data_IF_738134976426
#
_entry.id   IF_738134976426
#
_cell.length_a   1.000
_cell.length_b   1.000
_cell.length_c   1.000
_cell.angle_alpha   90.00
_cell.angle_beta   90.00
_cell.angle_gamma   90.00
#
_symmetry.space_group_name_H-M   'P 1'
#
loop_
_entity.id
_entity.type
_entity.pdbx_description
1 polymer ?
#
# COMPACT_ATOMS: atom_id res chain seq x y z
N UNK A 1 -31.35 -71.65 63.10
CA UNK A 1 -32.49 -71.53 62.16
C UNK A 1 -32.20 -70.06 61.50
N UNK A 2 -31.38 -69.99 60.23
CA UNK A 2 -31.08 -69.08 59.63
C UNK A 2 -32.18 -67.98 59.44
N UNK A 3 -31.96 -66.56 59.58
CA UNK A 3 -32.65 -65.78 59.06
C UNK A 3 -32.05 -65.23 57.91
N UNK A 4 -32.30 -64.28 56.98
CA UNK A 4 -32.08 -63.70 55.71
C UNK A 4 -31.51 -62.54 55.34
N UNK A 5 -30.33 -61.96 55.27
CA UNK A 5 -30.25 -60.38 55.07
C UNK A 5 -30.53 -59.90 53.91
N UNK A 6 -31.40 -58.43 54.49
CA UNK A 6 -32.26 -57.37 53.30
C UNK A 6 -31.36 -56.55 52.68
N UNK A 7 -30.83 -56.95 51.71
CA UNK A 7 -30.00 -55.86 50.89
C UNK A 7 -30.84 -54.55 50.50
N UNK A 8 -30.59 -53.36 50.99
CA UNK A 8 -31.43 -52.70 50.56
C UNK A 8 -30.26 -51.41 49.49
N UNK A 9 -30.86 -51.61 48.87
CA UNK A 9 -30.21 -50.57 47.76
C UNK A 9 -30.54 -48.93 48.03
N UNK A 10 -29.85 -48.55 47.69
CA UNK A 10 -29.69 -46.80 47.94
C UNK A 10 -29.72 -46.43 46.41
N UNK A 11 -30.75 -45.56 45.93
CA UNK A 11 -31.17 -45.13 45.06
C UNK A 11 -31.09 -43.45 45.47
N UNK A 12 -29.82 -43.47 44.21
CA UNK A 12 -29.50 -41.70 43.99
C UNK A 12 -30.42 -40.88 43.28
N UNK A 13 -30.52 -40.05 44.09
CA UNK A 13 -31.83 -38.78 43.46
C UNK A 13 -30.78 -38.35 42.57
N UNK A 14 -31.93 -37.92 41.03
CA UNK A 14 -30.81 -36.77 40.08
C UNK A 14 -31.04 -35.57 40.57
N UNK A 15 -31.34 -34.91 41.87
CA UNK A 15 -31.36 -33.17 41.26
C UNK A 15 -30.00 -32.69 41.59
N UNK A 16 -29.42 -33.11 41.67
CA UNK A 16 -27.56 -32.50 42.15
C UNK A 16 -27.30 -31.82 40.20
N UNK A 17 -27.15 -32.96 39.18
CA UNK A 17 -26.49 -32.91 38.17
C UNK A 17 -26.89 -31.36 37.36
N UNK A 18 -28.31 -31.17 37.46
CA UNK A 18 -28.57 -30.11 36.78
C UNK A 18 -28.05 -28.32 37.41
N UNK A 19 -27.26 -28.09 38.70
CA UNK A 19 -26.86 -26.86 39.42
C UNK A 19 -25.58 -27.52 39.07
N UNK A 20 -24.65 -28.14 38.54
CA UNK A 20 -22.94 -28.17 38.08
C UNK A 20 -23.23 -27.89 36.76
N UNK A 21 -24.06 -28.00 36.16
CA UNK A 21 -24.51 -27.41 34.33
C UNK A 21 -24.48 -25.76 34.23
N UNK A 22 -24.89 -25.35 34.82
CA UNK A 22 -25.01 -23.94 34.86
C UNK A 22 -24.57 -23.19 35.47
N UNK A 23 -23.29 -23.34 36.48
CA UNK A 23 -22.32 -23.00 37.48
C UNK A 23 -21.40 -23.17 35.97
N UNK A 24 -20.71 -24.18 35.14
CA UNK A 24 -19.91 -24.51 34.17
C UNK A 24 -20.28 -23.50 33.09
N UNK A 25 -21.54 -22.73 33.16
CA UNK A 25 -22.40 -21.98 31.93
C UNK A 25 -21.47 -20.60 32.54
N UNK A 26 -21.55 -19.97 33.33
CA UNK A 26 -21.09 -18.58 34.02
C UNK A 26 -19.43 -18.64 34.39
N UNK A 27 -18.93 -20.18 34.99
CA UNK A 27 -17.59 -20.16 34.34
C UNK A 27 -16.36 -19.07 33.15
N UNK A 28 -16.67 -17.82 33.12
CA UNK A 28 -15.77 -17.25 32.27
C UNK A 28 -15.39 -17.65 30.72
N UNK A 29 -16.65 -16.25 30.50
CA UNK A 29 -16.05 -16.33 29.10
C UNK A 29 -14.60 -15.64 29.02
N UNK A 30 -13.52 -16.53 28.82
CA UNK A 30 -12.13 -16.47 28.53
C UNK A 30 -12.33 -15.31 27.42
N UNK A 31 -12.25 -13.87 27.61
CA UNK A 31 -11.90 -12.92 26.89
C UNK A 31 -10.72 -13.33 26.31
N UNK A 32 -10.28 -13.93 25.07
CA UNK A 32 -9.37 -13.93 24.44
C UNK A 32 -8.84 -12.88 23.78
N UNK A 33 -8.18 -11.89 24.62
CA UNK A 33 -7.59 -10.53 23.91
C UNK A 33 -6.63 -11.22 22.93
N UNK A 34 -6.55 -10.46 21.60
CA UNK A 34 -5.67 -10.81 20.28
C UNK A 34 -4.92 -9.95 20.63
N UNK A 35 -3.64 -10.94 20.54
CA UNK A 35 -2.34 -10.38 20.56
C UNK A 35 -1.89 -9.24 20.14
N UNK A 36 -1.49 -8.38 21.06
CA UNK A 36 -1.11 -6.99 20.38
C UNK A 36 -0.12 -6.57 19.24
N UNK A 37 -0.16 -6.16 18.50
CA UNK A 37 0.36 -5.90 17.25
C UNK A 37 1.70 -5.22 17.38
N UNK A 38 2.69 -6.16 16.77
CA UNK A 38 4.05 -5.76 17.40
C UNK A 38 4.91 -4.55 16.33
N UNK A 39 5.79 -4.07 15.92
CA UNK A 39 6.88 -3.35 15.36
C UNK A 39 6.91 -3.91 14.40
N UNK A 40 6.65 -3.16 12.92
CA UNK A 40 7.26 -3.40 11.81
C UNK A 40 7.27 -2.36 10.91
N UNK A 41 7.02 -3.04 9.41
CA UNK A 41 6.80 -2.25 8.14
C UNK A 41 5.10 -2.33 7.81
N UNK A 42 4.84 -1.42 7.20
CA UNK A 42 3.80 -1.43 6.38
C UNK A 42 3.85 -0.58 4.80
N UNK A 43 3.97 -2.00 3.59
CA UNK A 43 4.12 -0.81 2.53
C UNK A 43 3.10 -0.22 1.86
N UNK A 44 2.43 0.33 1.18
CA UNK A 44 1.42 1.11 1.06
C UNK A 44 1.18 1.72 -0.57
N UNK A 45 1.19 0.69 -1.27
CA UNK A 45 1.56 1.39 -2.68
C UNK A 45 0.37 2.49 -2.96
N UNK A 46 0.73 3.73 -3.47
CA UNK A 46 -0.03 5.01 -3.28
C UNK A 46 0.13 5.90 -4.35
N UNK A 47 -1.21 6.37 -5.06
CA UNK A 47 -1.44 7.95 -5.86
C UNK A 47 -1.61 8.88 -4.51
N UNK A 48 -0.57 9.75 -4.66
CA UNK A 48 -0.63 11.16 -4.09
C UNK A 48 -1.68 11.92 -4.78
N UNK A 49 -2.64 13.31 -4.93
CA UNK A 49 -3.08 13.86 -6.15
C UNK A 49 -3.63 15.66 -5.45
N UNK A 50 -3.01 16.61 -5.63
CA UNK A 50 -3.45 17.62 -4.99
C UNK A 50 -3.57 18.80 -6.38
N UNK A 51 -4.03 19.70 -5.88
CA UNK A 51 -4.26 20.91 -6.67
C UNK A 51 -3.40 21.88 -6.83
N UNK A 52 -2.48 22.33 -7.78
CA UNK A 52 -1.29 23.45 -7.52
C UNK A 52 -1.92 24.77 -8.07
N UNK A 53 -2.09 25.72 -7.42
CA UNK A 53 -2.18 27.32 -7.88
C UNK A 53 -0.83 28.13 -8.09
N UNK A 54 -0.35 28.72 -9.22
CA UNK A 54 1.02 29.00 -9.42
C UNK A 54 0.84 30.60 -9.52
N UNK A 55 1.20 30.86 -8.32
CA UNK A 55 0.93 32.22 -8.56
C UNK A 55 1.85 33.10 -9.36
N UNK A 56 0.87 34.37 -10.04
CA UNK A 56 1.34 35.03 -10.96
C UNK A 56 2.42 36.03 -10.98
N UNK A 57 3.16 36.86 -11.68
CA UNK A 57 4.50 37.47 -11.74
C UNK A 57 5.99 36.91 -11.21
N UNK A 58 5.46 34.91 -10.91
CA UNK A 58 6.52 34.46 -10.58
C UNK A 58 7.43 34.02 -11.37
N UNK A 59 8.61 33.54 -10.95
CA UNK A 59 9.83 32.16 -11.89
C UNK A 59 8.47 32.04 -12.62
N UNK A 60 8.10 30.69 -12.30
CA UNK A 60 7.47 29.60 -12.54
C UNK A 60 5.86 30.32 -13.32
N UNK A 61 5.31 31.05 -13.04
CA UNK A 61 4.02 31.68 -13.77
C UNK A 61 4.71 33.37 -13.73
N UNK A 62 4.75 33.55 -15.31
CA UNK A 62 5.28 34.75 -15.33
C UNK A 62 4.15 35.72 -16.04
N UNK A 63 2.63 35.32 -15.86
CA UNK A 63 1.69 35.81 -16.40
C UNK A 63 0.87 37.08 -15.56
N UNK A 64 0.06 37.47 -15.77
CA UNK A 64 -0.63 38.52 -14.95
C UNK A 64 -1.80 37.67 -14.25
N UNK A 65 -2.01 36.46 -14.52
CA UNK A 65 -3.22 35.83 -13.61
C UNK A 65 -2.63 34.03 -12.87
N UNK A 66 -3.29 33.42 -12.48
CA UNK A 66 -3.22 32.65 -11.61
C UNK A 66 -3.09 31.55 -12.88
N UNK A 67 -2.25 30.50 -12.21
CA UNK A 67 -2.63 29.39 -13.37
C UNK A 67 -2.80 27.55 -12.48
N UNK A 68 -4.18 27.52 -12.73
CA UNK A 68 -4.82 26.37 -11.42
C UNK A 68 -4.30 25.36 -12.28
N UNK A 69 -3.22 23.89 -11.77
CA UNK A 69 -3.00 22.84 -12.40
C UNK A 69 -4.16 21.50 -11.43
N UNK A 70 -5.49 21.48 -12.03
CA UNK A 70 -6.30 20.50 -10.83
C UNK A 70 -5.72 19.36 -11.11
N UNK A 71 -5.82 18.63 -10.07
CA UNK A 71 -5.82 17.12 -9.88
C UNK A 71 -3.83 16.81 -10.19
N UNK A 72 -2.86 17.60 -9.99
CA UNK A 72 -2.11 17.17 -10.32
C UNK A 72 -1.78 15.90 -9.65
N UNK A 73 -0.99 14.65 -10.04
CA UNK A 73 -1.02 13.30 -8.86
C UNK A 73 0.21 12.96 -9.71
N UNK A 74 0.96 12.04 -8.47
CA UNK A 74 2.12 10.98 -8.30
C UNK A 74 1.85 9.88 -7.79
N UNK A 75 2.40 8.69 -8.88
CA UNK A 75 2.60 7.68 -8.16
C UNK A 75 3.42 7.00 -7.69
N UNK A 76 3.49 6.29 -6.11
CA UNK A 76 4.55 6.01 -5.78
C UNK A 76 4.16 5.21 -4.06
N UNK A 77 4.50 5.01 -3.37
CA UNK A 77 5.11 4.27 -1.86
C UNK A 77 4.80 4.96 -0.73
N UNK A 78 4.33 4.44 0.34
CA UNK A 78 4.36 4.68 1.69
C UNK A 78 4.57 3.30 2.06
N UNK A 79 6.05 4.06 3.05
CA UNK A 79 6.43 3.06 3.93
C UNK A 79 6.22 3.61 5.42
N UNK A 80 5.07 2.40 6.29
CA UNK A 80 4.84 3.19 7.89
C UNK A 80 5.70 2.27 8.54
N UNK A 81 6.82 3.20 9.35
CA UNK A 81 7.38 2.49 10.43
C UNK A 81 6.78 1.99 11.47
N UNK A 82 6.23 1.20 12.31
CA UNK A 82 5.38 1.24 12.83
C UNK A 82 5.86 0.62 14.46
N UNK A 83 5.70 1.26 15.63
CA UNK A 83 6.12 0.65 16.68
C UNK A 83 5.29 -0.59 17.14
N UNK A 84 5.38 -1.21 18.12
CA UNK A 84 4.20 -1.89 18.77
C UNK A 84 3.19 -1.19 19.35
N UNK A 85 1.80 -1.72 19.14
CA UNK A 85 0.85 -1.58 20.18
C UNK A 85 1.16 -1.06 21.57
N UNK A 86 0.42 -0.30 22.06
CA UNK A 86 0.33 0.12 23.50
C UNK A 86 -1.05 0.80 23.67
N UNK A 87 -1.77 -0.05 24.58
CA UNK A 87 -2.92 0.42 24.07
C UNK A 87 -4.32 0.04 23.38
N UNK A 88 -4.43 1.18 22.64
CA UNK A 88 -5.91 1.82 21.88
C UNK A 88 -4.86 1.98 20.25
N UNK A 89 -3.40 1.77 20.40
CA UNK A 89 -2.36 3.33 19.62
C UNK A 89 -1.34 2.72 19.22
N UNK A 90 -0.90 2.65 17.83
CA UNK A 90 0.71 2.31 17.56
C UNK A 90 1.10 3.47 16.64
N UNK A 91 2.27 3.81 17.86
CA UNK A 91 2.94 4.86 16.88
C UNK A 91 3.92 4.83 15.29
N UNK A 92 3.62 6.35 14.81
CA UNK A 92 4.61 5.51 13.18
C UNK A 92 5.76 6.79 13.84
N UNK A 93 6.65 6.44 14.00
CA UNK A 93 7.81 6.89 14.60
C UNK A 93 8.58 7.23 12.67
N UNK A 94 8.56 7.04 11.96
CA UNK A 94 8.94 7.21 10.50
C UNK A 94 8.25 7.02 9.43
N UNK A 95 8.29 7.56 8.40
CA UNK A 95 7.67 7.32 7.24
C UNK A 95 8.61 7.26 6.10
N UNK A 96 9.08 6.19 5.00
CA UNK A 96 9.97 6.03 4.33
C UNK A 96 9.27 5.97 3.11
N UNK A 97 9.76 6.85 1.95
CA UNK A 97 9.48 6.70 0.74
C UNK A 97 8.22 7.82 0.52
N UNK A 98 7.47 7.79 -0.01
CA UNK A 98 6.22 9.21 0.07
C UNK A 98 6.93 10.32 -0.83
N UNK A 99 7.61 9.63 -1.88
CA UNK A 99 7.77 10.38 -2.96
C UNK A 99 7.30 10.27 -4.03
N UNK A 100 6.50 10.50 -5.14
CA UNK A 100 5.56 11.08 -5.77
C UNK A 100 6.18 10.77 -7.15
N UNK A 101 6.10 10.36 -8.38
CA UNK A 101 6.34 10.58 -9.38
C UNK A 101 5.45 10.85 -10.52
N UNK A 102 5.40 11.97 -11.56
CA UNK A 102 4.18 12.18 -12.21
C UNK A 102 4.71 13.04 -13.79
N UNK A 103 4.45 13.07 -13.94
CA UNK A 103 4.27 14.20 -15.57
C UNK A 103 2.90 15.14 -15.73
N UNK A 104 3.34 16.50 -15.89
CA UNK A 104 2.42 17.58 -16.54
C UNK A 104 2.77 18.46 -17.82
N UNK A 105 2.05 18.38 -18.63
CA UNK A 105 2.81 19.00 -19.73
C UNK A 105 2.80 20.40 -20.15
N UNK A 106 2.76 20.94 -18.93
CA UNK A 106 3.44 22.46 -18.43
C UNK A 106 4.78 22.03 -17.51
N UNK A 107 5.19 21.08 -16.98
CA UNK A 107 5.67 21.16 -15.54
C UNK A 107 6.78 20.26 -16.09
N UNK A 108 6.64 19.23 -17.31
CA UNK A 108 7.74 18.18 -17.20
C UNK A 108 7.19 16.56 -16.34
N UNK A 109 7.95 16.06 -16.09
CA UNK A 109 8.19 15.37 -14.91
C UNK A 109 8.80 15.86 -13.73
N UNK A 110 8.05 15.21 -12.89
CA UNK A 110 8.42 15.99 -11.52
C UNK A 110 8.61 14.92 -10.28
N UNK A 111 9.27 15.13 -9.15
CA UNK A 111 8.64 14.18 -7.86
C UNK A 111 7.90 15.47 -6.90
N UNK A 112 7.18 14.98 -6.07
CA UNK A 112 6.39 15.44 -4.66
C UNK A 112 6.63 14.49 -3.65
N UNK A 113 6.24 15.43 -2.59
CA UNK A 113 6.53 14.64 -1.17
C UNK A 113 7.70 14.26 0.00
N UNK A 114 8.05 13.57 -0.12
CA UNK A 114 9.59 13.39 0.79
C UNK A 114 10.64 13.23 -0.66
N UNK A 115 11.43 14.92 -0.59
CA UNK A 115 12.12 14.61 -1.14
C UNK A 115 13.20 16.07 -0.74
N UNK A 116 14.18 15.26 -1.03
CA UNK A 116 15.92 16.02 -0.60
C UNK A 116 15.67 17.54 -0.52
N UNK A 117 16.13 18.25 0.70
CA UNK A 117 16.76 17.19 1.95
C UNK A 117 15.82 16.78 3.03
N UNK A 118 14.56 16.61 2.64
CA UNK A 118 13.65 16.29 3.37
C UNK A 118 14.03 14.34 3.65
N UNK A 119 14.01 13.76 4.72
CA UNK A 119 14.03 12.75 5.37
C UNK A 119 12.54 11.63 5.69
N UNK A 120 13.04 10.54 5.67
CA UNK A 120 11.64 9.71 6.34
C UNK A 120 11.51 10.18 7.47
N UNK A 121 12.46 10.53 8.35
CA UNK A 121 11.68 10.74 9.86
C UNK A 121 11.53 12.47 10.58
N UNK A 122 11.31 12.96 9.01
CA UNK A 122 10.33 14.79 8.95
C UNK A 122 9.19 14.25 9.05
N UNK A 123 8.98 12.52 8.72
CA UNK A 123 7.49 12.25 8.58
C UNK A 123 6.90 11.33 9.81
N UNK A 124 5.86 11.42 10.42
CA UNK A 124 5.37 10.73 11.47
C UNK A 124 3.96 10.82 11.40
N UNK A 125 3.55 9.55 12.73
CA UNK A 125 2.27 10.03 12.93
C UNK A 125 1.63 8.53 13.63
N UNK A 126 0.38 8.28 13.92
CA UNK A 126 -0.14 7.20 14.93
C UNK A 126 -1.16 6.74 14.40
N UNK A 127 -1.72 5.72 15.09
CA UNK A 127 -2.73 4.63 14.20
C UNK A 127 -3.23 4.82 15.97
N UNK A 128 -4.92 5.55 15.96
CA UNK A 128 -5.65 5.24 17.64
C UNK A 128 -6.37 4.47 17.33
N UNK A 129 -7.30 4.05 18.33
CA UNK A 129 -8.42 3.61 18.18
C UNK A 129 -8.62 2.06 17.78
N UNK A 130 -7.21 1.60 17.92
CA UNK A 130 -7.18 0.79 17.01
C UNK A 130 -7.89 -0.69 17.83
N UNK A 131 -8.51 -1.63 16.97
CA UNK A 131 -9.47 -2.51 17.20
C UNK A 131 -9.03 -4.19 16.83
N UNK A 132 -8.91 -4.76 17.56
CA UNK A 132 -8.53 -6.54 17.51
C UNK A 132 -9.55 -7.38 17.04
N UNK A 133 -9.72 -7.84 16.24
CA UNK A 133 -10.04 -9.59 16.51
C UNK A 133 -9.90 -10.67 17.47
N UNK A 134 -10.21 -10.35 18.01
CA UNK A 134 -10.29 -11.39 19.90
C UNK A 134 -9.71 -13.08 19.75
N UNK A 135 -10.38 -13.33 18.16
CA UNK A 135 -10.26 -14.67 17.61
C UNK A 135 -9.23 -15.03 16.75
N UNK A 136 -8.52 -13.81 16.83
CA UNK A 136 -6.90 -14.19 15.64
C UNK A 136 -6.32 -14.24 16.90
N UNK A 137 -5.70 -14.94 17.07
CA UNK A 137 -4.60 -14.53 18.21
C UNK A 137 -3.27 -13.77 17.55
N UNK A 138 -3.25 -13.44 16.22
CA UNK A 138 -2.42 -13.26 15.17
C UNK A 138 -1.10 -14.25 15.34
N UNK A 139 -0.04 -13.69 14.65
CA UNK A 139 0.93 -14.45 14.63
C UNK A 139 2.08 -14.30 15.71
N UNK A 140 2.91 -15.25 15.97
CA UNK A 140 3.80 -14.97 16.94
C UNK A 140 4.79 -13.88 16.64
N UNK A 141 5.52 -13.74 15.05
CA UNK A 141 5.94 -13.08 14.62
C UNK A 141 5.48 -11.62 14.83
N UNK A 142 4.06 -10.91 15.18
CA UNK A 142 3.54 -9.79 15.21
C UNK A 142 3.19 -10.04 13.84
N UNK A 143 2.84 -10.37 13.14
CA UNK A 143 2.02 -10.15 11.80
C UNK A 143 1.08 -9.16 12.08
N UNK A 144 0.07 -8.53 11.59
CA UNK A 144 -0.96 -7.03 12.10
C UNK A 144 -1.88 -8.07 11.52
N UNK A 145 -2.27 -9.59 11.48
CA UNK A 145 -3.56 -10.02 11.13
C UNK A 145 -4.56 -9.72 12.31
N UNK A 146 -4.70 -9.50 13.28
CA UNK A 146 -5.79 -9.38 14.12
C UNK A 146 -5.72 -7.64 14.05
N UNK A 147 -5.22 -7.26 13.32
CA UNK A 147 -5.74 -5.69 13.31
C UNK A 147 -7.21 -5.80 12.52
N UNK A 148 -8.22 -5.43 12.61
CA UNK A 148 -9.44 -4.98 12.33
C UNK A 148 -9.84 -3.82 11.65
N UNK A 149 -9.21 -2.80 12.42
CA UNK A 149 -9.52 -0.93 12.10
C UNK A 149 -8.60 -0.23 13.41
N UNK A 150 -8.46 0.74 12.77
CA UNK A 150 -8.04 2.01 13.61
C UNK A 150 -7.80 3.42 12.64
N UNK A 151 -7.94 4.68 13.81
CA UNK A 151 -7.64 6.32 12.36
C UNK A 151 -6.52 6.30 12.77
N UNK A 152 -5.49 6.32 11.72
CA UNK A 152 -4.71 6.78 11.26
C UNK A 152 -4.72 8.45 10.81
N UNK A 153 -3.45 9.21 11.33
CA UNK A 153 -3.16 10.38 11.40
C UNK A 153 -1.84 10.73 10.73
N UNK A 154 -1.20 10.62 9.93
CA UNK A 154 0.13 11.08 9.56
C UNK A 154 0.68 12.76 8.76
N UNK A 155 1.76 12.75 8.92
CA UNK A 155 2.06 14.15 8.57
C UNK A 155 3.42 14.95 8.81
N UNK A 156 3.80 15.95 8.70
CA UNK A 156 4.94 16.09 8.83
C UNK A 156 5.37 18.17 8.52
N UNK A 157 6.26 18.72 9.01
CA UNK A 157 6.42 20.00 9.01
C UNK A 157 6.22 20.76 7.38
N UNK A 158 6.73 20.02 6.01
CA UNK A 158 7.02 20.57 4.76
C UNK A 158 7.10 18.94 3.80
N UNK A 159 6.64 19.61 3.23
CA UNK A 159 6.97 18.43 2.03
C UNK A 159 7.24 19.32 0.58
N UNK A 160 7.99 18.49 -0.13
CA UNK A 160 9.12 19.02 -1.43
C UNK A 160 8.10 18.54 -3.07
N UNK A 161 8.34 19.44 -3.66
CA UNK A 161 8.33 19.69 -5.29
C UNK A 161 9.81 19.40 -6.20
N UNK A 162 10.31 18.84 -6.42
CA UNK A 162 11.36 18.47 -7.85
C UNK A 162 11.06 18.46 -9.14
N UNK A 163 11.07 19.50 -10.09
CA UNK A 163 11.15 19.50 -11.51
C UNK A 163 12.17 18.37 -12.12
N UNK A 164 12.30 17.22 -12.37
CA UNK A 164 12.73 16.45 -13.09
C UNK A 164 12.98 17.02 -14.67
N UNK A 165 12.50 17.23 -15.14
CA UNK A 165 12.25 17.50 -16.82
C UNK A 165 11.90 19.51 -16.85
N UNK A 166 11.87 19.95 -18.54
CA UNK A 166 11.56 20.72 -18.81
C UNK A 166 11.90 22.46 -18.23
N UNK A 167 11.89 23.32 -18.13
CA UNK A 167 12.25 24.72 -17.96
C UNK A 167 13.36 24.76 -16.76
N UNK A 168 12.42 24.55 -15.87
CA UNK A 168 12.19 24.10 -14.23
C UNK A 168 13.40 23.37 -14.24
N UNK A 169 13.61 22.57 -14.38
CA UNK A 169 14.18 21.32 -14.37
C UNK A 169 15.40 21.39 -13.04
N UNK A 170 15.55 20.74 -11.95
CA UNK A 170 16.64 20.92 -11.00
C UNK A 170 16.06 21.51 -9.71
N UNK A 171 15.42 22.47 -9.80
CA UNK A 171 14.44 23.35 -9.13
C UNK A 171 13.59 22.54 -8.34
N UNK A 172 14.39 22.70 -7.18
CA UNK A 172 13.35 22.09 -5.65
C UNK A 172 12.31 23.39 -4.91
N UNK A 173 11.25 22.95 -4.82
CA UNK A 173 10.36 23.77 -3.81
C UNK A 173 9.79 23.07 -2.28
N UNK A 174 9.12 23.87 -1.21
CA UNK A 174 9.45 23.16 -0.35
C UNK A 174 7.98 23.86 0.55
N UNK A 175 7.21 23.16 0.76
CA UNK A 175 6.06 23.85 1.71
C UNK A 175 6.66 24.77 2.90
N UNK A 176 5.69 25.63 3.05
CA UNK A 176 6.03 26.94 4.08
C UNK A 176 6.15 25.65 5.79
N UNK A 177 7.27 25.31 6.08
CA UNK A 177 7.37 24.45 7.54
C UNK A 177 6.63 25.00 9.00
N UNK A 178 6.85 26.16 8.74
CA UNK A 178 5.79 26.85 9.81
C UNK A 178 3.70 25.87 9.77
N UNK A 179 3.66 25.90 8.71
CA UNK A 179 2.29 25.32 8.09
C UNK A 179 2.09 23.82 8.14
N UNK A 180 2.65 22.88 9.37
CA UNK A 180 2.55 21.38 8.63
C UNK A 180 1.17 20.75 8.13
N UNK A 181 1.45 19.91 7.55
CA UNK A 181 0.94 19.15 6.61
C UNK A 181 0.13 17.87 7.70
N UNK A 182 -1.22 17.47 7.41
CA UNK A 182 -1.49 16.03 7.91
C UNK A 182 -2.81 15.94 7.13
N UNK A 183 -2.53 13.99 6.99
CA UNK A 183 -3.85 13.12 6.23
C UNK A 183 -4.29 12.31 7.28
N UNK A 184 -5.51 11.51 7.46
CA UNK A 184 -5.82 10.55 7.66
C UNK A 184 -6.95 9.95 7.33
N UNK A 185 -6.90 8.80 7.46
CA UNK A 185 -8.26 7.84 7.40
C UNK A 185 -8.77 6.83 8.25
N UNK A 186 -9.73 5.98 8.53
CA UNK A 186 -9.85 4.97 9.05
C UNK A 186 -9.14 3.54 8.16
N UNK A 187 -8.67 3.12 8.75
CA UNK A 187 -8.08 1.76 8.26
C UNK A 187 -8.85 0.94 8.65
N UNK A 188 -9.39 -0.27 7.45
CA UNK A 188 -10.51 -1.48 7.74
C UNK A 188 -9.52 -2.56 7.97
N UNK A 189 -8.09 -2.44 8.45
CA UNK A 189 -6.56 -3.65 7.68
C UNK A 189 -5.50 -2.86 8.49
N UNK A 190 -4.55 -3.72 8.17
CA UNK A 190 -3.25 -3.44 7.78
C UNK A 190 -2.44 -4.85 7.23
N UNK A 191 -2.25 -4.30 5.70
CA UNK A 191 -2.65 -2.83 5.18
C UNK A 191 -3.93 -3.29 4.70
N UNK A 192 -4.22 -1.82 4.51
CA UNK A 192 -5.74 -0.88 4.45
C UNK A 192 -6.18 -1.30 3.38
N UNK A 193 -7.74 -1.72 2.86
CA UNK A 193 -7.77 -2.04 1.64
C UNK A 193 -7.47 -1.09 0.94
N UNK A 194 -7.56 -1.47 -0.69
CA UNK A 194 -7.66 -1.17 -1.65
C UNK A 194 -8.57 0.21 -1.97
N UNK A 195 -7.76 1.83 -2.40
CA UNK A 195 -9.20 2.28 -2.87
C UNK A 195 -9.45 3.31 -0.87
N UNK A 196 -8.69 2.97 -0.03
CA UNK A 196 -8.48 3.68 1.19
C UNK A 196 -8.07 4.75 1.09
N UNK A 197 -8.56 5.95 1.15
CA UNK A 197 -8.31 7.96 0.90
C UNK A 197 -7.93 7.94 1.83
N UNK A 198 -6.77 8.91 2.21
CA UNK A 198 -6.08 9.54 2.97
C UNK A 198 -6.44 11.15 2.97
N UNK A 199 -7.49 11.57 3.59
CA UNK A 199 -7.79 12.80 3.13
C UNK A 199 -7.15 14.14 4.01
N UNK A 200 -6.74 15.17 3.25
CA UNK A 200 -6.27 16.11 4.03
C UNK A 200 -6.51 16.21 5.29
N UNK A 201 -6.13 16.31 6.85
CA UNK A 201 -6.31 16.88 8.00
C UNK A 201 -6.06 18.10 8.41
N UNK A 202 -5.25 18.25 7.72
CA UNK A 202 -3.87 19.95 7.78
C UNK A 202 -5.13 21.20 7.50
N UNK A 203 -4.64 22.23 7.19
CA UNK A 203 -4.92 23.50 6.51
C UNK A 203 -5.53 23.08 5.22
N UNK A 204 -6.50 23.75 4.76
CA UNK A 204 -6.72 23.78 3.40
C UNK A 204 -6.20 24.07 2.22
N UNK A 205 -4.91 25.09 2.58
CA UNK A 205 -4.04 25.22 1.67
C UNK A 205 -2.66 25.77 2.08
N UNK A 206 -1.20 25.66 1.59
CA UNK A 206 -0.12 25.34 1.79
C UNK A 206 0.84 26.47 0.45
N UNK A 207 1.31 27.54 1.37
CA UNK A 207 2.41 27.79 0.72
C UNK A 207 3.87 27.01 0.43
N UNK A 208 3.90 27.31 -1.16
CA UNK A 208 5.09 26.88 -1.64
C UNK A 208 6.02 27.77 -1.94
N UNK A 209 6.99 27.72 -1.46
CA UNK A 209 8.01 28.81 -1.27
C UNK A 209 9.11 28.40 -2.45
N UNK A 210 9.85 29.43 -2.85
CA UNK A 210 11.20 29.32 -3.62
C UNK A 210 12.38 30.23 -3.51
N UNK A 211 13.32 30.13 -2.44
CA UNK A 211 14.37 31.28 -2.10
C UNK A 211 13.50 32.70 -1.28
N UNK A 212 12.13 32.09 -0.04
CA UNK A 212 11.50 32.91 0.48
C UNK A 212 10.39 33.44 -0.08
N UNK A 213 10.10 33.21 -1.17
CA UNK A 213 9.07 33.96 -1.97
C UNK A 213 7.93 32.45 -2.42
N UNK A 214 6.81 33.14 -1.71
CA UNK A 214 5.56 32.34 -2.31
C UNK A 214 5.34 32.34 -3.93
N UNK A 215 5.50 30.86 -4.04
CA UNK A 215 5.57 31.24 -5.43
C UNK A 215 4.24 30.38 -6.56
N UNK A 216 3.51 29.56 -5.56
CA UNK A 216 2.69 28.59 -5.92
C UNK A 216 1.59 28.03 -4.17
N UNK A 217 0.40 27.85 -4.38
CA UNK A 217 -0.35 27.46 -3.18
C UNK A 217 -0.85 25.79 -3.40
N UNK A 218 -0.51 24.77 -2.82
CA UNK A 218 -1.11 23.55 -2.43
C UNK A 218 -2.57 23.13 -1.99
N UNK A 219 -3.28 22.65 -2.41
CA UNK A 219 -4.51 22.24 -1.72
C UNK A 219 -5.29 20.86 -2.14
N UNK A 220 -6.77 20.97 -2.00
CA UNK A 220 -7.39 19.39 -2.23
C UNK A 220 -6.22 18.37 -2.04
N UNK A 221 -5.50 18.31 -0.75
CA UNK A 221 -4.73 16.83 -0.99
C UNK A 221 -5.10 15.66 -0.54
N UNK A 222 -4.73 14.33 -1.42
CA UNK A 222 -5.34 13.51 -0.98
C UNK A 222 -4.45 12.17 -0.88
N UNK A 223 -4.25 10.99 -0.85
CA UNK A 223 -3.72 10.12 -0.93
C UNK A 223 -4.16 9.16 -1.31
N UNK A 224 -4.16 7.94 -2.39
CA UNK A 224 -5.27 6.70 -2.64
C UNK A 224 -4.28 5.74 -2.73
N UNK A 225 -4.72 4.63 -1.80
CA UNK A 225 -4.22 3.65 -1.45
C UNK A 225 -4.64 2.77 -2.97
N UNK A 226 -3.41 1.95 -3.33
CA UNK A 226 -3.38 1.47 -4.86
C UNK A 226 -3.18 0.09 -4.74
N UNK A 227 -3.26 -0.56 -6.10
CA UNK A 227 -2.70 -2.07 -5.65
C UNK A 227 -1.22 -1.85 -6.71
N UNK A 228 -0.02 -2.48 -6.17
CA UNK A 228 1.20 -2.40 -7.30
C UNK A 228 0.02 -2.89 -8.46
N UNK A 229 0.70 -1.75 -9.47
CA UNK A 229 0.05 -2.38 -10.48
C UNK A 229 0.38 -3.99 -11.37
N UNK A 230 -0.40 -5.08 -11.15
CA UNK A 230 0.42 -6.13 -11.61
C UNK A 230 0.65 -5.87 -13.57
N UNK A 231 0.15 -5.29 -14.03
CA UNK A 231 0.32 -4.86 -15.25
C UNK A 231 1.26 -5.10 -15.96
N UNK A 232 2.44 -4.54 -15.15
CA UNK A 232 4.28 -4.94 -16.02
C UNK A 232 4.45 -6.12 -16.58
N UNK A 233 4.28 -6.83 -14.69
CA UNK A 233 4.43 -8.27 -15.44
C UNK A 233 3.59 -9.12 -15.78
N UNK A 234 2.56 -8.66 -15.77
CA UNK A 234 1.26 -9.74 -16.59
C UNK A 234 1.82 -9.61 -18.07
N UNK A 235 2.08 -8.11 -18.54
CA UNK A 235 2.70 -7.56 -19.79
C UNK A 235 4.12 -7.94 -19.97
N UNK A 236 4.95 -8.36 -19.28
CA UNK A 236 5.90 -8.74 -19.12
C UNK A 236 5.91 -10.88 -19.77
N UNK A 237 5.20 -11.20 -18.88
CA UNK A 237 4.58 -12.61 -18.93
C UNK A 237 4.24 -12.86 -20.53
N UNK A 238 2.74 -11.76 -20.75
CA UNK A 238 2.34 -12.12 -22.35
C UNK A 238 3.27 -11.67 -23.72
N UNK A 239 4.49 -10.73 -23.17
CA UNK A 239 4.91 -10.94 -24.38
C UNK A 239 6.57 -11.31 -24.21
N UNK A 240 6.99 -12.47 -23.10
CA UNK A 240 7.66 -13.44 -23.49
C UNK A 240 7.02 -14.38 -23.47
N UNK A 241 5.92 -14.99 -23.25
CA UNK A 241 5.04 -16.03 -23.94
C UNK A 241 5.08 -15.46 -25.64
N UNK A 242 4.48 -14.16 -26.30
CA UNK A 242 4.40 -14.32 -27.55
C UNK A 242 5.68 -14.24 -28.25
N UNK A 243 6.78 -13.73 -27.57
CA UNK A 243 8.15 -13.94 -28.24
C UNK A 243 8.86 -15.69 -28.39
N UNK A 244 8.13 -16.99 -26.86
CA UNK A 244 8.95 -17.93 -27.48
C UNK A 244 7.75 -18.61 -28.56
N UNK A 245 6.61 -18.01 -28.71
CA UNK A 245 5.97 -18.59 -29.89
C UNK A 245 6.46 -18.42 -31.26
N UNK A 246 7.00 -17.10 -31.59
CA UNK A 246 7.34 -16.58 -32.93
C UNK A 246 8.59 -17.48 -32.98
N UNK A 247 9.19 -17.56 -31.96
CA UNK A 247 10.76 -18.30 -32.16
C UNK A 247 10.36 -19.60 -32.45
N UNK A 248 9.64 -20.48 -31.32
CA UNK A 248 8.81 -22.17 -31.82
C UNK A 248 8.22 -21.73 -33.56
N UNK A 249 7.74 -21.29 -34.18
CA UNK A 249 7.27 -20.73 -35.70
C UNK A 249 8.52 -20.89 -36.31
N UNK A 250 9.54 -19.80 -36.06
CA UNK A 250 10.35 -19.85 -37.09
C UNK A 250 11.22 -20.98 -36.88
N UNK A 251 11.42 -21.93 -36.01
CA UNK A 251 12.74 -22.93 -35.85
C UNK A 251 11.70 -24.42 -36.35
N UNK A 252 10.32 -24.15 -36.63
CA UNK A 252 9.55 -24.71 -37.42
C UNK A 252 9.58 -24.74 -38.92
N UNK A 253 9.39 -23.68 -39.25
CA UNK A 253 9.85 -23.22 -40.80
C UNK A 253 11.34 -23.78 -41.09
N UNK A 254 12.27 -23.52 -40.13
CA UNK A 254 13.86 -23.80 -40.40
C UNK A 254 13.78 -25.26 -40.35
N UNK A 255 13.42 -25.92 -39.71
CA UNK A 255 13.28 -28.03 -39.63
C UNK A 255 12.26 -28.06 -40.86
N UNK A 256 11.75 -27.78 -41.51
CA UNK A 256 10.62 -27.95 -42.60
C UNK A 256 11.32 -27.74 -43.77
N UNK A 257 12.54 -26.70 -43.76
CA UNK A 257 12.98 -26.24 -45.13
C UNK A 257 14.21 -26.82 -45.50
N UNK A 258 14.69 -27.45 -44.17
CA UNK A 258 15.79 -28.36 -44.31
C UNK A 258 15.22 -29.48 -44.74
N UNK A 259 14.16 -29.98 -44.36
CA UNK A 259 13.56 -31.42 -44.85
C UNK A 259 13.44 -31.69 -46.07
N UNK A 260 12.72 -30.82 -46.93
CA UNK A 260 12.73 -30.04 -48.52
C UNK A 260 13.72 -30.17 -49.00
N UNK A 261 15.02 -29.17 -48.61
CA UNK A 261 16.26 -29.64 -49.37
C UNK A 261 16.55 -31.06 -49.41
N UNK A 262 16.85 -32.00 -48.52
CA UNK A 262 17.24 -33.34 -48.32
C UNK A 262 16.69 -34.16 -49.33
N UNK A 263 15.15 -33.83 -49.40
CA UNK A 263 14.31 -35.01 -50.44
C UNK A 263 14.70 -34.39 -51.72
N UNK A 264 15.09 -33.08 -51.85
CA UNK A 264 15.45 -32.88 -53.48
C UNK A 264 16.46 -33.51 -54.26
N UNK A 265 17.94 -33.57 -53.37
CA UNK A 265 18.64 -34.35 -53.64
C UNK A 265 19.25 -36.04 -53.29
N UNK A 266 17.51 -36.82 -53.51
CA UNK A 266 17.27 -38.18 -53.37
C UNK A 266 16.50 -38.30 -54.71
N UNK A 267 15.99 -37.23 -55.53
CA UNK A 267 15.48 -37.51 -56.51
C UNK A 267 16.44 -37.71 -57.81
N UNK A 268 17.57 -36.92 -57.96
CA UNK A 268 18.60 -37.24 -59.10
C UNK A 268 19.58 -38.43 -59.14
N UNK A 269 19.19 -39.36 -58.74
CA UNK A 269 19.86 -40.71 -59.67
C UNK A 269 19.34 -41.88 -60.33
N UNK A 270 18.93 -41.89 -61.71
CA UNK A 270 18.35 -42.70 -62.30
C UNK A 270 18.03 -41.87 -63.63
N UNK A 271 18.70 -41.40 -64.78
CA UNK A 271 18.74 -41.49 -65.86
C UNK A 271 19.58 -41.05 -66.40
N UNK A 272 20.27 -42.33 -67.63
CA UNK A 272 21.30 -41.84 -68.95
C UNK A 272 22.12 -43.27 -68.58
N UNK A 273 21.73 -44.50 -69.22
CA UNK A 273 21.94 -45.18 -70.18
C UNK A 273 21.65 -45.63 -71.31
N UNK A 274 22.50 -45.60 -72.62
CA UNK A 274 22.22 -46.10 -73.64
C UNK A 274 21.67 -44.89 -74.54
#
# INVERSE_FOLDING_TARGET
>A
MLLPAVHKESCMSLPSLRISLVLLLCLGAVRVEGAAIVAGTTVLPSKAIQDITLLPNTPFNRTGSPILLDDLFGVGQITLNRDAQVGSTINIGSISGATYTGFHPLLGDYEFGNVFPLTGADFGGSITNVVQDPLDPGFATGAPSSFQSGDLSIGGASFGFKFLTGPAAGITLFTDPSVPFSFSSTFDGLPPSVGTVLMNSGPDFLNVTFMGQVVATSSDRRIVMTVPEPSSLALLALGGAGLCLVLRIASAERKGRVRRTVNRDQFVVSASSD
#
